data_IF_581185388820
#
_entry.id   IF_581185388820
#
_cell.length_a   1.000
_cell.length_b   1.000
_cell.length_c   1.000
_cell.angle_alpha   90.00
_cell.angle_beta   90.00
_cell.angle_gamma   90.00
#
_symmetry.space_group_name_H-M   'P 1'
#
loop_
_entity.id
_entity.type
_entity.pdbx_description
1 polymer ?
#
# COMPACT_ATOMS: atom_id res chain seq x y z
N UNK A 1 9.23 -0.75 15.58
CA UNK A 1 8.45 0.40 15.51
C UNK A 1 9.69 1.31 16.91
N UNK A 2 9.97 0.88 18.02
CA UNK A 2 10.59 1.24 19.10
C UNK A 2 11.30 2.46 18.48
N UNK A 3 12.47 1.92 17.43
CA UNK A 3 13.64 2.71 17.08
C UNK A 3 13.13 3.79 15.75
N UNK A 4 11.82 3.13 15.02
CA UNK A 4 11.26 3.77 13.69
C UNK A 4 9.85 3.96 14.34
N UNK A 5 9.39 4.72 14.86
CA UNK A 5 7.80 4.61 15.59
C UNK A 5 6.80 5.26 14.05
N UNK A 6 8.06 6.40 12.95
CA UNK A 6 7.26 6.45 11.80
C UNK A 6 7.16 5.99 10.88
N UNK A 7 7.52 3.68 11.30
CA UNK A 7 6.92 2.50 10.39
C UNK A 7 5.31 2.10 10.69
N UNK A 8 4.93 3.02 12.28
CA UNK A 8 3.47 2.65 12.30
C UNK A 8 2.97 3.48 11.80
N UNK A 9 1.45 2.40 10.87
CA UNK A 9 0.45 3.09 10.34
C UNK A 9 -0.48 4.84 11.21
N UNK A 10 -0.84 5.35 10.54
CA UNK A 10 -1.71 6.15 10.93
C UNK A 10 -3.04 6.05 10.63
N UNK A 11 -4.42 5.74 11.36
CA UNK A 11 -5.83 5.38 10.94
C UNK A 11 -6.66 6.96 10.71
N UNK A 12 -7.78 6.75 10.20
CA UNK A 12 -8.36 7.62 9.64
C UNK A 12 -9.04 8.56 10.40
N UNK A 13 -8.43 8.63 11.33
CA UNK A 13 -8.30 9.88 12.84
C UNK A 13 -7.30 10.24 12.98
N UNK A 14 -6.07 10.16 11.76
CA UNK A 14 -4.97 11.03 11.86
C UNK A 14 -3.70 10.18 13.33
N UNK A 15 -4.60 9.57 13.94
CA UNK A 15 -3.74 9.14 15.22
C UNK A 15 -2.66 7.56 14.88
N UNK A 16 -2.17 8.00 15.38
CA UNK A 16 -0.56 6.77 15.19
C UNK A 16 -1.06 5.68 16.03
N UNK A 17 -0.97 4.34 15.20
CA UNK A 17 -1.34 3.11 16.09
C UNK A 17 0.57 2.89 16.37
N UNK A 18 0.06 2.05 17.88
CA UNK A 18 0.75 1.77 18.79
C UNK A 18 1.67 0.40 18.33
N UNK A 19 2.92 -0.24 19.14
CA UNK A 19 3.64 -1.35 18.94
C UNK A 19 2.71 -2.14 19.13
N UNK A 20 2.88 -3.02 18.51
CA UNK A 20 2.07 -4.55 18.73
C UNK A 20 0.72 -5.10 18.40
N UNK A 21 -0.14 -4.23 17.58
CA UNK A 21 -1.25 -4.29 16.68
C UNK A 21 -0.64 -5.37 15.76
N UNK A 22 -1.95 -5.94 15.38
CA UNK A 22 -1.35 -6.96 13.84
C UNK A 22 -1.74 -5.57 12.42
N UNK A 23 -1.33 -5.47 11.56
CA UNK A 23 -0.98 -5.49 10.72
C UNK A 23 -0.86 -3.34 10.61
N UNK A 24 -0.12 -3.29 12.09
CA UNK A 24 0.46 -1.85 12.39
C UNK A 24 1.26 -1.22 11.60
N UNK A 25 2.11 -1.46 10.26
CA UNK A 25 2.96 -0.91 9.45
C UNK A 25 2.64 -0.75 8.07
N UNK A 26 3.09 0.99 7.66
CA UNK A 26 2.56 1.21 6.93
C UNK A 26 3.77 0.73 5.74
N UNK A 27 2.99 0.70 4.71
CA UNK A 27 3.57 -0.32 3.39
C UNK A 27 4.61 0.87 2.77
N UNK A 28 3.82 2.20 3.20
CA UNK A 28 5.19 3.33 2.12
C UNK A 28 6.05 3.63 2.75
N UNK A 29 6.23 3.08 3.93
CA UNK A 29 7.72 3.44 4.73
C UNK A 29 9.08 3.35 3.84
N UNK A 30 9.81 4.12 3.78
CA UNK A 30 11.17 3.09 2.89
C UNK A 30 11.78 2.83 3.98
N UNK A 31 11.49 2.71 5.27
CA UNK A 31 12.26 1.93 6.47
C UNK A 31 11.93 0.61 6.97
N UNK A 32 10.38 0.56 6.41
CA UNK A 32 10.07 -0.74 6.66
C UNK A 32 10.28 -1.45 5.93
N UNK A 33 10.02 -0.93 4.32
CA UNK A 33 10.10 -1.41 2.91
C UNK A 33 11.67 -2.22 3.31
N UNK A 34 13.01 -1.17 3.41
CA UNK A 34 14.12 -2.21 3.44
C UNK A 34 14.11 -3.14 4.58
N UNK A 35 13.72 -2.90 5.58
CA UNK A 35 13.80 -3.81 6.54
C UNK A 35 13.19 -5.36 5.89
N UNK A 36 11.91 -5.37 5.74
CA UNK A 36 11.27 -6.34 5.07
C UNK A 36 12.23 -7.26 3.93
N UNK A 37 12.66 -6.26 2.87
CA UNK A 37 13.86 -6.25 2.30
C UNK A 37 14.96 -7.17 2.50
N UNK A 38 15.36 -7.03 3.21
CA UNK A 38 16.50 -7.32 4.30
C UNK A 38 16.42 -8.61 4.76
N UNK A 39 15.50 -9.08 5.83
CA UNK A 39 14.76 -10.27 6.12
C UNK A 39 14.19 -11.08 4.82
N UNK A 40 13.18 -10.62 3.90
CA UNK A 40 13.29 -11.52 2.64
C UNK A 40 14.62 -12.14 2.42
N UNK A 41 15.34 -11.27 1.93
CA UNK A 41 16.57 -11.91 1.62
C UNK A 41 17.55 -12.42 2.09
N UNK A 42 17.63 -12.40 3.50
CA UNK A 42 18.30 -12.76 4.64
C UNK A 42 17.57 -14.97 4.62
N UNK A 43 16.48 -14.84 4.23
CA UNK A 43 15.44 -16.25 4.30
C UNK A 43 16.05 -16.32 3.23
N UNK A 44 15.31 -16.05 2.09
CA UNK A 44 15.63 -17.01 0.86
C UNK A 44 17.11 -17.16 0.55
N UNK A 45 18.19 -16.50 1.06
CA UNK A 45 19.58 -17.07 1.29
C UNK A 45 20.03 -18.30 1.98
N UNK A 46 18.86 -18.62 3.03
CA UNK A 46 18.87 -19.49 3.74
C UNK A 46 18.52 -20.59 3.28
N UNK A 47 17.43 -20.42 3.01
CA UNK A 47 16.20 -21.60 2.78
C UNK A 47 16.07 -21.83 1.45
N UNK A 48 16.21 -21.17 0.52
CA UNK A 48 15.68 -21.67 -1.10
C UNK A 48 15.94 -22.78 -1.46
N UNK A 49 17.27 -23.49 -1.41
CA UNK A 49 17.64 -24.95 -1.69
C UNK A 49 17.29 -26.01 -1.12
N UNK A 50 16.40 -25.64 0.46
CA UNK A 50 16.08 -26.65 1.65
C UNK A 50 14.85 -27.08 0.78
N UNK A 51 15.47 -28.79 0.59
CA UNK A 51 14.08 -29.72 0.24
C UNK A 51 12.60 -29.54 0.22
N UNK A 52 12.41 -28.93 2.07
CA UNK A 52 11.04 -29.22 2.02
C UNK A 52 10.50 -27.51 2.09
N UNK A 53 11.02 -26.29 1.40
CA UNK A 53 10.50 -25.29 0.90
C UNK A 53 9.98 -25.82 -0.55
N UNK A 54 8.39 -25.53 -0.34
CA UNK A 54 7.81 -25.75 -2.02
C UNK A 54 7.53 -24.53 -2.64
N UNK A 55 7.16 -23.49 -1.46
CA UNK A 55 6.32 -21.98 -1.76
C UNK A 55 6.56 -20.99 -1.12
N UNK A 56 7.17 -19.87 -0.89
CA UNK A 56 7.46 -18.86 -0.49
C UNK A 56 6.20 -17.75 -0.08
N UNK A 57 5.66 -17.72 1.06
CA UNK A 57 4.36 -16.83 1.40
C UNK A 57 4.28 -15.73 1.96
N UNK A 58 4.12 -14.18 1.21
CA UNK A 58 4.91 -13.24 1.29
C UNK A 58 4.03 -12.48 2.15
N UNK A 59 4.39 -12.06 3.11
CA UNK A 59 3.56 -11.37 4.27
C UNK A 59 2.36 -12.05 4.54
N UNK A 60 1.19 -11.21 4.98
CA UNK A 60 0.17 -12.10 5.32
C UNK A 60 -1.13 -11.51 5.37
N UNK A 61 -2.62 -11.55 5.29
CA UNK A 61 -3.78 -11.06 4.82
C UNK A 61 -3.28 -9.49 4.24
N UNK A 62 -2.97 -8.72 3.34
CA UNK A 62 -2.93 -7.69 3.47
C UNK A 62 -3.96 -6.75 3.19
N UNK A 63 -4.07 -6.07 4.23
CA UNK A 63 -5.31 -5.10 4.22
C UNK A 63 -4.86 -3.41 4.79
N UNK A 64 -6.04 -2.72 5.14
CA UNK A 64 -5.99 -1.50 5.85
C UNK A 64 -5.35 -0.44 5.61
N UNK A 65 -5.75 0.74 5.38
CA UNK A 65 -5.14 1.90 4.71
C UNK A 65 -3.89 2.46 6.05
N UNK A 66 -3.61 3.43 5.27
CA UNK A 66 -2.19 4.43 5.86
C UNK A 66 -2.42 5.90 5.86
N UNK A 67 -3.13 6.71 6.58
CA UNK A 67 -3.58 8.37 6.77
C UNK A 67 -1.84 8.81 6.78
N UNK A 68 -0.58 8.49 6.98
CA UNK A 68 0.53 8.96 7.49
C UNK A 68 1.02 10.31 6.16
N UNK A 69 1.90 11.15 6.97
CA UNK A 69 2.14 12.39 6.14
C UNK A 69 3.01 12.23 4.83
N UNK A 70 3.44 10.62 4.80
CA UNK A 70 4.00 9.90 3.85
C UNK A 70 3.59 9.21 3.13
N UNK A 71 1.79 9.01 3.40
CA UNK A 71 1.21 8.15 2.41
C UNK A 71 0.64 9.78 1.59
N UNK A 72 -0.02 10.27 2.29
CA UNK A 72 -0.38 12.20 2.12
C UNK A 72 0.48 12.20 0.78
N UNK A 73 1.39 12.69 0.75
CA UNK A 73 2.77 12.78 -0.13
C UNK A 73 2.32 12.05 -1.46
N UNK A 74 2.71 10.72 -0.88
CA UNK A 74 2.15 9.68 -2.20
C UNK A 74 1.10 9.74 -2.58
N UNK A 75 0.14 9.96 -2.21
CA UNK A 75 -1.30 9.86 -2.85
C UNK A 75 -1.26 10.87 -3.90
N UNK A 76 -0.56 12.09 -3.05
CA UNK A 76 -0.66 13.37 -4.36
C UNK A 76 0.36 13.29 -5.78
N UNK A 77 1.65 12.64 -5.15
CA UNK A 77 2.52 12.36 -6.71
C UNK A 77 1.79 11.26 -7.15
N UNK A 78 1.16 10.05 -6.74
CA UNK A 78 0.36 9.10 -7.71
C UNK A 78 -0.93 10.04 -8.38
N UNK A 79 -1.44 10.76 -7.82
CA UNK A 79 -2.73 11.70 -8.66
C UNK A 79 -1.88 12.67 -9.96
N UNK A 80 -0.86 13.37 -9.21
CA UNK A 80 -0.23 14.58 -10.33
C UNK A 80 0.56 13.07 -11.48
N UNK A 81 0.55 11.76 -11.19
CA UNK A 81 1.07 11.20 -12.43
C UNK A 81 0.02 10.81 -13.50
N UNK A 82 -1.00 10.58 -12.60
CA UNK A 82 -2.75 10.11 -13.31
C UNK A 82 -3.30 11.16 -14.13
N UNK A 83 -3.36 12.07 -13.58
CA UNK A 83 -4.37 13.43 -14.20
C UNK A 83 -3.29 14.48 -14.54
N UNK A 84 -2.11 14.76 -14.48
CA UNK A 84 -1.42 15.70 -14.94
C UNK A 84 -1.43 17.05 -14.19
N UNK A 85 -2.53 17.36 -14.41
CA UNK A 85 -2.96 18.91 -13.85
C UNK A 85 -4.13 18.56 -13.14
N UNK A 86 -4.16 19.40 -12.12
CA UNK A 86 -5.30 19.89 -10.79
C UNK A 86 -6.39 20.12 -11.47
N UNK A 87 -6.24 20.70 -12.82
CA UNK A 87 -7.72 20.93 -13.62
C UNK A 87 -8.21 19.58 -13.74
N UNK A 88 -7.43 18.80 -14.81
CA UNK A 88 -8.15 17.69 -15.07
C UNK A 88 -8.48 16.72 -13.93
N UNK A 89 -8.37 16.74 -12.74
CA UNK A 89 -8.03 16.15 -11.30
C UNK A 89 -9.68 16.87 -10.89
N UNK A 90 -9.97 18.07 -10.52
CA UNK A 90 -11.20 18.96 -10.49
C UNK A 90 -12.03 18.31 -11.20
N UNK A 91 -11.99 18.33 -12.55
CA UNK A 91 -12.78 17.53 -13.23
C UNK A 91 -13.75 16.47 -13.16
N UNK A 92 -12.36 15.50 -13.27
CA UNK A 92 -12.88 13.89 -13.03
C UNK A 92 -13.42 13.46 -11.66
N UNK A 93 -13.05 14.37 -10.53
CA UNK A 93 -13.81 14.59 -9.59
C UNK A 93 -14.86 15.34 -9.27
N UNK A 94 -15.10 16.21 -10.12
CA UNK A 94 -16.65 17.05 -10.04
C UNK A 94 -16.53 17.90 -9.31
N UNK A 95 -15.15 18.52 -8.75
CA UNK A 95 -15.11 18.71 -7.68
C UNK A 95 -15.75 20.15 -7.41
N UNK A 96 -16.68 21.17 -8.31
CA UNK A 96 -17.27 22.18 -8.33
C UNK A 96 -18.90 21.94 -7.32
N UNK A 97 -18.99 20.51 -7.31
CA UNK A 97 -19.80 20.09 -6.34
C UNK A 97 -19.71 20.42 -5.22
N UNK A 98 -20.80 21.41 -4.72
CA UNK A 98 -20.47 21.94 -3.29
C UNK A 98 -19.40 23.14 -3.09
N UNK A 99 -18.77 23.69 -3.97
CA UNK A 99 -17.40 24.57 -4.19
C UNK A 99 -16.29 24.02 -3.34
N UNK A 100 -16.16 22.73 -3.88
CA UNK A 100 -14.88 21.78 -3.17
C UNK A 100 -13.73 21.70 -4.13
N UNK A 101 -13.42 22.56 -5.07
CA UNK A 101 -12.41 22.97 -5.90
C UNK A 101 -10.63 22.91 -5.55
N UNK A 102 -10.05 22.25 -5.95
CA UNK A 102 -8.99 22.49 -5.13
C UNK A 102 -8.17 23.48 -6.40
N UNK A 103 -7.71 24.23 -5.50
CA UNK A 103 -6.36 25.70 -6.05
C UNK A 103 -4.92 25.23 -6.46
N UNK A 104 -4.63 24.02 -5.59
CA UNK A 104 -3.30 23.85 -5.11
C UNK A 104 -3.37 22.43 -4.90
N UNK A 105 -2.20 21.35 -5.01
CA UNK A 105 -1.98 20.36 -4.64
C UNK A 105 -2.04 20.09 -3.14
N UNK A 106 -1.60 20.85 -2.43
CA UNK A 106 -1.22 20.84 -0.68
C UNK A 106 -2.60 20.63 -0.37
N UNK A 107 -3.73 20.96 -1.02
CA UNK A 107 -4.84 20.89 -0.04
C UNK A 107 -5.80 19.72 -0.40
N UNK A 108 -5.08 18.60 -1.23
CA UNK A 108 -5.86 17.19 -1.70
C UNK A 108 -4.98 16.43 -0.51
N UNK A 109 -5.98 15.79 -0.01
CA UNK A 109 -5.94 14.90 1.36
C UNK A 109 -6.48 13.76 0.98
N UNK A 110 -6.16 12.22 2.14
CA UNK A 110 -6.76 11.10 2.05
C UNK A 110 -7.57 11.45 2.66
N UNK A 111 -8.94 10.67 2.17
CA UNK A 111 -10.26 10.57 2.89
C UNK A 111 -10.42 9.84 3.86
N UNK A 112 -9.75 10.90 5.08
CA UNK A 112 -10.24 10.63 6.23
C UNK A 112 -11.81 10.33 7.00
N UNK A 113 -11.66 10.12 8.12
CA UNK A 113 -13.33 9.83 8.48
C UNK A 113 -13.99 11.43 8.69
N UNK A 114 -13.20 12.44 8.60
CA UNK A 114 -13.85 13.95 8.63
C UNK A 114 -13.70 14.24 6.69
N UNK A 115 -13.44 13.44 6.09
CA UNK A 115 -13.43 14.10 4.71
C UNK A 115 -14.65 14.06 4.29
N UNK A 116 -15.31 15.10 3.19
CA UNK A 116 -16.53 15.21 2.06
C UNK A 116 -16.79 14.08 1.94
N UNK A 117 -17.18 13.39 2.47
CA UNK A 117 -18.17 12.08 1.53
C UNK A 117 -18.85 12.87 0.18
N UNK A 118 -19.39 13.17 -0.26
CA UNK A 118 -19.50 13.73 -1.45
C UNK A 118 -18.53 13.61 -2.82
N UNK A 119 -17.24 13.50 -2.51
CA UNK A 119 -16.23 13.35 -3.36
C UNK A 119 -16.38 12.34 -3.82
N UNK A 120 -16.76 11.06 -4.32
CA UNK A 120 -16.75 9.75 -4.21
C UNK A 120 -15.42 9.58 -5.72
N UNK A 121 -15.04 10.62 -6.13
CA UNK A 121 -13.89 10.77 -7.69
C UNK A 121 -12.37 10.09 -6.34
N UNK A 122 -12.48 11.20 -5.12
CA UNK A 122 -10.98 10.98 -4.13
C UNK A 122 -11.31 9.40 -3.74
N UNK A 123 -12.29 8.80 -3.27
CA UNK A 123 -12.89 7.37 -2.76
C UNK A 123 -12.11 6.59 -3.51
N UNK A 124 -12.72 6.57 -4.41
CA UNK A 124 -12.37 5.32 -5.83
C UNK A 124 -10.33 5.54 -6.06
N UNK A 125 -10.47 6.98 -6.32
CA UNK A 125 -8.68 6.96 -6.52
C UNK A 125 -7.89 6.72 -4.88
N UNK A 126 -8.69 7.15 -3.89
CA UNK A 126 -8.07 6.35 -2.63
C UNK A 126 -7.20 4.98 -2.51
N UNK A 127 -8.85 4.33 -2.61
CA UNK A 127 -8.70 2.69 -3.25
C UNK A 127 -7.38 2.30 -3.84
N UNK A 128 -7.86 2.59 -5.43
CA UNK A 128 -7.02 2.17 -6.03
C UNK A 128 -5.19 2.82 -5.81
N UNK A 129 -5.32 3.91 -5.20
CA UNK A 129 -3.45 4.27 -4.66
C UNK A 129 -3.06 3.35 -3.63
N UNK A 130 -3.77 2.68 -2.85
CA UNK A 130 -3.66 1.80 -1.58
C UNK A 130 -3.78 0.50 -1.77
N UNK A 131 -4.26 0.18 -3.11
CA UNK A 131 -4.27 -1.14 -3.62
C UNK A 131 -2.71 -0.96 -4.80
N UNK A 132 -2.39 0.11 -5.48
CA UNK A 132 -1.10 0.55 -5.84
C UNK A 132 -0.08 -0.01 -4.83
N UNK A 133 -0.24 0.91 -3.66
CA UNK A 133 1.20 0.84 -2.75
C UNK A 133 0.76 -0.50 -2.02
N UNK A 134 0.13 -1.34 -2.19
CA UNK A 134 0.29 -3.01 -1.26
C UNK A 134 0.82 -3.72 -2.25
N UNK A 135 0.42 -3.44 -3.66
CA UNK A 135 1.09 -4.46 -5.03
C UNK A 135 2.55 -4.15 -5.48
N UNK A 136 2.99 -2.92 -4.70
CA UNK A 136 4.64 -2.35 -4.79
C UNK A 136 5.14 -3.22 -3.71
N UNK A 137 4.47 -3.01 -2.69
CA UNK A 137 5.29 -3.67 -1.46
C UNK A 137 5.49 -4.99 -1.63
N UNK A 138 4.44 -5.90 -2.30
CA UNK A 138 4.40 -7.32 -2.72
C UNK A 138 5.29 -8.04 -2.99
N UNK A 139 5.33 -7.15 -4.53
CA UNK A 139 6.14 -6.94 -5.62
C UNK A 139 7.76 -7.12 -4.96
N UNK A 140 7.88 -5.98 -4.19
CA UNK A 140 9.37 -5.87 -3.90
C UNK A 140 9.49 -7.08 -2.75
N UNK A 141 8.76 -7.66 -2.06
CA UNK A 141 9.10 -8.69 -1.18
C UNK A 141 9.07 -9.70 -1.90
N UNK A 142 8.47 -10.35 -3.36
CA UNK A 142 8.87 -11.26 -4.41
C UNK A 142 10.55 -11.12 -5.23
N UNK A 143 10.09 -9.40 -5.12
CA UNK A 143 11.63 -9.84 -6.07
C UNK A 143 12.72 -10.10 -5.04
N UNK A 144 12.80 -9.51 -4.07
CA UNK A 144 13.85 -9.89 -2.76
C UNK A 144 14.22 -11.10 -2.63
N UNK A 145 13.00 -12.31 -2.56
CA UNK A 145 12.88 -13.57 -2.87
C UNK A 145 13.70 -14.23 -3.98
N UNK A 146 13.04 -13.75 -5.27
CA UNK A 146 13.42 -13.93 -6.41
C UNK A 146 15.26 -13.64 -6.92
N UNK A 147 15.47 -12.63 -6.27
CA UNK A 147 16.64 -12.32 -6.24
C UNK A 147 17.71 -13.41 -6.36
N UNK A 148 17.40 -14.08 -5.01
CA UNK A 148 18.30 -15.16 -4.77
C UNK A 148 18.63 -16.17 -5.64
N UNK A 149 16.90 -16.87 -6.20
CA UNK A 149 16.77 -17.72 -6.93
C UNK A 149 15.60 -17.49 -7.72
N UNK A 150 15.31 -17.21 -8.86
CA UNK A 150 14.24 -17.28 -9.53
C UNK A 150 13.81 -17.65 -9.93
N UNK A 151 13.50 -19.43 -9.93
CA UNK A 151 12.55 -20.44 -9.70
C UNK A 151 11.92 -20.61 -8.74
N UNK A 152 11.90 -19.38 -7.77
CA UNK A 152 11.17 -19.83 -6.25
C UNK A 152 9.80 -19.40 -6.90
N UNK A 153 8.84 -19.75 -6.34
CA UNK A 153 7.67 -19.85 -6.12
C UNK A 153 7.10 -19.02 -5.13
N UNK A 154 6.31 -17.96 -5.17
CA UNK A 154 5.46 -16.87 -4.36
C UNK A 154 4.30 -16.82 -4.42
N UNK A 155 3.92 -16.60 -3.25
CA UNK A 155 2.14 -16.44 -2.84
C UNK A 155 1.66 -15.92 -2.05
N UNK A 156 0.40 -15.01 -1.87
CA UNK A 156 0.10 -14.36 -0.44
C UNK A 156 -1.72 -14.97 -0.36
N UNK A 157 -2.06 -14.75 0.77
CA UNK A 157 -3.23 -15.39 1.15
C UNK A 157 -4.25 -13.87 1.03
N UNK A 158 -4.87 -13.81 -0.25
CA UNK A 158 -5.66 -12.92 -0.01
C UNK A 158 -7.03 -12.89 0.21
N UNK A 159 -7.71 -12.14 0.85
CA UNK A 159 -9.07 -12.04 1.93
C UNK A 159 -10.35 -11.76 1.09
N UNK A 160 -11.20 -12.54 0.84
CA UNK A 160 -11.95 -12.03 -0.12
C UNK A 160 -13.31 -11.06 0.48
N UNK A 161 -13.05 -11.03 2.05
CA UNK A 161 -13.77 -10.08 3.12
C UNK A 161 -13.20 -8.52 2.92
N UNK A 162 -12.28 -8.50 2.60
CA UNK A 162 -11.59 -7.32 2.60
C UNK A 162 -11.54 -6.57 1.20
N UNK A 163 -12.68 -5.22 1.52
CA UNK A 163 -12.67 -4.18 0.91
C UNK A 163 -11.66 -3.25 0.91
N UNK A 164 -10.11 -3.70 1.10
CA UNK A 164 -9.52 -2.25 1.51
C UNK A 164 -9.03 -2.67 -0.04
N UNK A 165 -8.87 -3.49 -1.25
CA UNK A 165 -7.60 -3.37 -2.21
C UNK A 165 -8.56 -4.12 -2.53
N UNK A 166 -7.93 -3.68 -4.57
CA UNK A 166 -8.34 -5.07 -5.86
C UNK A 166 -7.33 -6.01 -5.26
N UNK A 167 -8.44 -7.06 -4.97
CA UNK A 167 -7.11 -8.34 -4.93
C UNK A 167 -6.89 -9.18 -6.49
N UNK A 168 -7.90 -8.91 -7.07
CA UNK A 168 -7.60 -9.03 -8.05
C UNK A 168 -6.35 -8.85 -9.32
N UNK A 169 -5.88 -7.78 -9.10
CA UNK A 169 -4.74 -6.68 -9.23
C UNK A 169 -3.50 -7.31 -8.19
N UNK A 170 -4.18 -7.37 -7.66
CA UNK A 170 -2.56 -8.11 -6.52
C UNK A 170 -2.49 -9.78 -6.89
N UNK A 171 -3.64 -10.33 -7.17
CA UNK A 171 -3.11 -11.92 -7.34
C UNK A 171 -1.98 -11.78 -8.95
N UNK A 172 -2.31 -10.95 -9.94
CA UNK A 172 -1.49 -10.46 -10.89
C UNK A 172 0.00 -10.81 -10.79
N UNK A 173 0.34 -10.64 -9.43
CA UNK A 173 1.71 -9.96 -8.85
C UNK A 173 1.96 -11.88 -8.32
N UNK A 174 1.51 -12.94 -8.20
CA UNK A 174 1.89 -13.59 -7.58
C UNK A 174 1.67 -15.47 -8.50
N UNK A 175 2.80 -16.37 -8.11
CA UNK A 175 2.80 -17.31 -8.68
C UNK A 175 1.82 -18.35 -8.75
N UNK A 176 1.13 -18.21 -7.19
CA UNK A 176 -0.38 -19.17 -6.55
C UNK A 176 -0.62 -18.30 -6.11
N UNK A 177 -2.06 -18.48 -6.16
CA UNK A 177 -3.16 -17.80 -5.52
C UNK A 177 -3.53 -18.66 -4.51
N UNK A 178 -3.71 -17.90 -3.25
CA UNK A 178 -4.07 -18.90 -1.97
C UNK A 178 -5.19 -17.93 -1.22
#
# INVERSE_FOLDING_TARGET
>A
AQKYPEVLRVNQHYERYHFGGRHNHCLTSPVYRRKVREMDTALAQRYAHHPAVILWHLSNEFSGDCYCPLCQEKFRQWLKKRYGTLENLNQAWWTSFWSHRYTDWSQVEAPGEMAETSTNGMFIDWRRFSTHQCKTFMMAERDAVQAVDASLKCTANLMERFWDYDYFSLAEGMDVVS
#
